data_IF_330582775985
#
_entry.id   IF_330582775985
#
_cell.length_a   1.000
_cell.length_b   1.000
_cell.length_c   1.000
_cell.angle_alpha   90.00
_cell.angle_beta   90.00
_cell.angle_gamma   90.00
#
_symmetry.space_group_name_H-M   'P 1'
#
loop_
_entity.id
_entity.type
_entity.pdbx_description
1 polymer ?
#
# COMPACT_ATOMS: atom_id res chain seq x y z
N UNK A 1 13.09 43.76 -5.06
CA UNK A 1 14.12 42.96 -4.31
C UNK A 1 14.33 41.74 -5.44
N UNK A 2 15.33 42.03 -6.15
CA UNK A 2 15.54 40.46 -7.30
C UNK A 2 16.02 39.67 -6.69
N UNK A 3 15.50 38.50 -6.67
CA UNK A 3 15.67 37.26 -5.89
C UNK A 3 16.34 36.26 -7.09
N UNK A 4 17.96 36.34 -7.19
CA UNK A 4 18.13 35.18 -8.34
C UNK A 4 18.26 34.13 -8.08
N UNK A 5 17.45 33.35 -7.88
CA UNK A 5 17.11 32.25 -7.64
C UNK A 5 17.87 31.07 -8.50
N UNK A 6 18.86 30.33 -7.22
CA UNK A 6 19.73 29.67 -7.87
C UNK A 6 19.37 28.87 -8.71
N UNK A 7 20.27 28.56 -10.00
CA UNK A 7 19.64 27.92 -11.23
C UNK A 7 20.46 26.35 -10.81
N UNK A 8 20.82 25.76 -9.91
CA UNK A 8 20.78 24.94 -9.89
C UNK A 8 19.64 23.70 -8.48
N UNK A 9 18.83 24.60 -8.10
CA UNK A 9 17.69 24.63 -7.17
C UNK A 9 17.15 23.38 -6.86
N UNK A 10 16.73 22.51 -8.10
CA UNK A 10 15.95 21.53 -8.90
C UNK A 10 16.70 20.31 -9.30
N UNK A 11 18.01 20.70 -9.60
CA UNK A 11 19.42 19.76 -9.81
C UNK A 11 19.42 18.31 -9.00
N UNK A 12 19.15 18.35 -7.62
CA UNK A 12 19.10 17.10 -6.64
C UNK A 12 17.96 16.63 -6.45
N UNK A 13 16.91 17.34 -6.85
CA UNK A 13 15.35 16.81 -6.74
C UNK A 13 15.17 15.47 -7.85
N UNK A 14 14.20 14.47 -7.13
CA UNK A 14 13.51 13.71 -8.33
C UNK A 14 12.63 13.87 -8.57
N UNK A 15 12.07 14.51 -10.09
CA UNK A 15 10.78 14.22 -10.62
C UNK A 15 10.28 13.03 -11.11
N UNK A 16 9.16 12.85 -11.04
CA UNK A 16 8.89 11.57 -11.35
C UNK A 16 7.23 11.49 -11.51
N UNK A 17 7.08 11.05 -12.73
CA UNK A 17 5.17 11.20 -13.07
C UNK A 17 5.22 9.41 -12.78
N UNK A 18 3.60 9.84 -12.38
CA UNK A 18 2.96 8.35 -11.99
C UNK A 18 3.11 7.52 -13.26
N UNK A 19 2.49 7.99 -14.53
CA UNK A 19 2.51 7.35 -15.62
C UNK A 19 3.88 6.81 -16.28
N UNK A 20 5.25 7.37 -15.82
CA UNK A 20 6.34 6.66 -15.86
C UNK A 20 6.24 5.04 -14.79
N UNK A 21 5.54 4.80 -13.70
CA UNK A 21 5.75 3.80 -13.33
C UNK A 21 4.86 2.48 -13.78
N UNK A 22 5.32 1.39 -14.11
CA UNK A 22 4.30 0.08 -14.47
C UNK A 22 3.33 0.27 -12.86
N UNK A 23 2.09 -0.97 -12.93
CA UNK A 23 1.45 -1.53 -12.09
C UNK A 23 2.20 -2.80 -11.46
N UNK A 24 2.47 -2.87 -10.63
CA UNK A 24 3.15 -3.59 -9.95
C UNK A 24 1.46 -4.76 -9.23
N UNK A 25 1.44 -5.64 -9.59
CA UNK A 25 0.05 -6.18 -9.17
C UNK A 25 0.48 -7.11 -7.57
N UNK A 26 0.37 -6.88 -6.55
CA UNK A 26 1.18 -6.98 -4.89
C UNK A 26 -0.11 -7.93 -4.60
N UNK A 27 -1.12 -8.31 -4.74
CA UNK A 27 -1.82 -8.84 -3.74
C UNK A 27 -3.40 -9.22 -4.86
N UNK A 28 -3.85 -10.77 -4.90
CA UNK A 28 -5.28 -11.08 -5.70
C UNK A 28 -5.84 -12.07 -4.59
N UNK A 29 -6.88 -11.71 -4.80
CA UNK A 29 -8.40 -12.61 -4.09
C UNK A 29 -9.15 -12.95 -5.52
N UNK A 30 -9.96 -14.00 -5.10
CA UNK A 30 -10.99 -14.53 -5.46
C UNK A 30 -12.23 -14.17 -4.76
N UNK A 31 -13.17 -13.69 -5.61
CA UNK A 31 -14.21 -12.95 -4.59
C UNK A 31 -15.69 -13.29 -5.32
N UNK A 32 -16.38 -14.99 -5.35
CA UNK A 32 -17.45 -15.19 -6.05
C UNK A 32 -16.58 -15.55 -7.16
N UNK A 33 -16.97 -14.69 -8.45
CA UNK A 33 -17.00 -14.65 -9.71
C UNK A 33 -15.88 -13.81 -10.20
N UNK A 34 -15.26 -12.60 -9.36
CA UNK A 34 -14.14 -11.97 -10.08
C UNK A 34 -13.20 -12.00 -9.23
N UNK A 35 -12.05 -11.62 -9.45
CA UNK A 35 -10.69 -11.56 -9.04
C UNK A 35 -10.76 -9.81 -8.24
N UNK A 36 -10.13 -9.87 -6.95
CA UNK A 36 -10.00 -8.38 -6.74
C UNK A 36 -8.47 -8.64 -6.26
N UNK A 37 -8.08 -7.63 -6.57
CA UNK A 37 -6.60 -7.10 -6.33
C UNK A 37 -6.10 -5.78 -5.65
N UNK A 38 -5.06 -5.71 -5.30
CA UNK A 38 -3.61 -4.92 -4.71
C UNK A 38 -3.14 -4.29 -5.88
N UNK A 39 -3.04 -3.37 -6.40
CA UNK A 39 -2.54 -2.55 -7.48
C UNK A 39 -1.33 -1.96 -6.66
N UNK A 40 0.19 -1.54 -6.95
CA UNK A 40 0.83 -0.21 -7.17
C UNK A 40 1.92 -0.15 -7.77
N UNK A 41 1.96 1.52 -7.71
CA UNK A 41 2.86 2.18 -8.89
C UNK A 41 3.61 2.62 -7.77
N UNK A 42 5.23 2.41 -7.54
CA UNK A 42 5.95 2.51 -6.90
C UNK A 42 7.40 3.42 -7.13
N UNK A 43 6.87 5.12 -6.96
CA UNK A 43 7.03 6.37 -7.31
C UNK A 43 8.74 6.64 -6.73
N UNK A 44 9.00 6.12 -5.51
CA UNK A 44 10.24 5.98 -5.06
C UNK A 44 10.52 5.00 -4.28
N UNK A 45 11.68 3.71 -4.43
CA UNK A 45 12.22 3.09 -4.14
C UNK A 45 14.03 3.03 -4.02
N UNK A 46 13.68 3.68 -2.70
CA UNK A 46 15.35 3.68 -1.88
C UNK A 46 15.38 2.57 -0.45
N UNK A 47 16.72 2.58 -0.28
CA UNK A 47 16.87 2.27 0.82
C UNK A 47 16.47 3.25 2.65
N UNK A 48 15.88 4.72 2.09
CA UNK A 48 15.58 5.37 2.61
C UNK A 48 14.30 5.10 2.74
N UNK A 49 13.32 5.32 1.75
CA UNK A 49 11.83 4.91 1.57
C UNK A 49 11.45 4.31 0.17
N UNK A 50 10.40 3.88 0.40
CA UNK A 50 9.31 3.31 -0.43
C UNK A 50 8.23 4.73 -0.76
N UNK A 51 8.23 5.51 -1.50
CA UNK A 51 6.34 6.18 -2.18
C UNK A 51 5.87 5.19 -2.84
N UNK A 52 4.67 5.11 -2.68
CA UNK A 52 3.65 4.64 -4.04
C UNK A 52 2.72 5.01 -4.05
N UNK A 53 1.68 5.18 -5.23
CA UNK A 53 0.26 4.82 -4.98
C UNK A 53 -0.30 3.58 -5.44
N UNK A 54 -1.63 3.26 -5.14
CA UNK A 54 -2.26 1.81 -4.40
C UNK A 54 -3.46 2.15 -5.29
N UNK A 55 -4.22 1.10 -5.86
CA UNK A 55 -5.36 0.86 -6.43
C UNK A 55 -5.98 -0.26 -5.85
N UNK A 56 -6.96 -0.60 -4.91
CA UNK A 56 -7.17 -1.85 -4.46
C UNK A 56 -8.95 -1.94 -5.14
N UNK A 57 -9.37 -2.76 -5.90
CA UNK A 57 -10.54 -3.09 -6.16
C UNK A 57 -11.19 -3.12 -5.03
N UNK A 58 -13.17 -2.96 -5.62
CA UNK A 58 -13.93 -2.90 -5.09
C UNK A 58 -13.87 -4.21 -3.25
N UNK A 59 -14.00 -3.95 -2.21
CA UNK A 59 -14.39 -5.23 -1.41
C UNK A 59 -12.95 -5.74 -1.24
N UNK A 60 -12.15 -5.17 -1.87
CA UNK A 60 -10.43 -5.97 -1.72
C UNK A 60 -10.24 -5.83 -0.20
N UNK A 61 -9.78 -7.05 0.70
CA UNK A 61 -9.14 -7.17 2.37
C UNK A 61 -7.57 -7.49 2.40
N UNK A 62 -7.14 -6.75 3.03
CA UNK A 62 -5.87 -6.51 3.12
C UNK A 62 -5.79 -7.22 5.08
N UNK A 63 -5.01 -8.16 4.85
CA UNK A 63 -4.46 -8.34 6.28
C UNK A 63 -4.37 -7.43 7.30
N UNK A 64 -4.48 -7.49 8.94
CA UNK A 64 -3.75 -6.99 9.70
C UNK A 64 -2.21 -7.10 9.71
N UNK A 65 -1.55 -5.94 9.65
CA UNK A 65 -0.13 -5.96 9.83
C UNK A 65 0.62 -4.78 10.38
N UNK A 66 1.76 -4.98 10.57
CA UNK A 66 2.85 -3.53 10.35
C UNK A 66 3.91 -3.57 9.72
N UNK A 67 4.71 -2.54 10.01
CA UNK A 67 6.06 -2.12 9.03
C UNK A 67 7.34 -2.32 9.74
N UNK A 68 8.47 -2.49 9.14
CA UNK A 68 10.01 -2.27 9.61
C UNK A 68 10.61 -0.73 9.53
N UNK A 69 9.11 -0.10 9.18
CA UNK A 69 9.53 1.40 9.45
C UNK A 69 8.29 1.93 9.50
N UNK A 70 8.22 3.57 10.10
CA UNK A 70 7.01 4.38 9.92
C UNK A 70 6.25 4.21 8.72
N UNK A 71 4.93 4.04 8.70
CA UNK A 71 4.33 4.23 7.54
C UNK A 71 3.42 5.20 7.12
N UNK A 72 2.77 6.01 6.60
CA UNK A 72 2.06 6.85 6.34
C UNK A 72 1.01 6.31 5.11
N UNK A 73 -0.32 6.46 5.21
CA UNK A 73 -1.23 6.43 4.03
C UNK A 73 -2.20 7.44 4.07
N UNK A 74 -2.35 7.75 3.14
CA UNK A 74 -3.37 8.84 2.60
C UNK A 74 -4.44 8.39 1.61
N UNK A 75 -5.90 8.48 1.81
CA UNK A 75 -7.04 8.01 1.14
C UNK A 75 -7.06 9.33 0.40
N UNK A 76 -6.71 9.24 -1.04
CA UNK A 76 -6.71 9.82 -2.39
C UNK A 76 -8.04 9.77 -2.79
N UNK A 77 -9.10 8.91 -2.94
CA UNK A 77 -10.26 8.70 -3.50
C UNK A 77 -10.66 7.38 -2.94
N UNK A 78 -12.32 6.97 -3.07
CA UNK A 78 -12.98 6.22 -2.51
C UNK A 78 -13.00 5.81 -0.84
N UNK A 79 -13.25 5.15 -0.35
CA UNK A 79 -12.52 5.00 1.25
C UNK A 79 -12.46 3.34 1.06
N UNK A 80 -12.17 2.70 2.31
CA UNK A 80 -12.11 2.04 3.27
C UNK A 80 -12.07 1.93 4.62
N UNK A 81 -12.67 0.47 4.93
CA UNK A 81 -12.99 0.13 6.83
C UNK A 81 -10.98 -0.03 7.06
N UNK A 82 -10.79 0.68 8.35
CA UNK A 82 -9.61 0.19 9.01
C UNK A 82 -9.90 -0.48 10.29
N UNK A 83 -10.00 -1.85 10.64
CA UNK A 83 -10.60 -2.05 11.79
C UNK A 83 -12.37 -1.44 11.62
N UNK A 84 -12.95 -0.91 12.58
CA UNK A 84 -14.14 -0.55 12.73
C UNK A 84 -14.23 0.94 12.43
N UNK A 85 -12.73 1.43 12.19
CA UNK A 85 -12.71 3.05 11.68
C UNK A 85 -13.10 3.00 10.05
N UNK A 86 -13.97 3.85 9.64
CA UNK A 86 -13.99 4.60 8.68
C UNK A 86 -13.15 5.41 7.66
N UNK A 87 -12.80 4.93 6.86
CA UNK A 87 -11.36 5.91 6.52
C UNK A 87 -12.03 6.52 4.50
N UNK A 88 -12.87 7.79 4.75
CA UNK A 88 -13.28 8.09 3.32
C UNK A 88 -12.01 9.05 2.95
N UNK A 89 -11.78 9.48 1.44
CA UNK A 89 -10.99 10.34 1.00
C UNK A 89 -10.54 11.07 1.66
N UNK A 90 -9.10 11.84 1.75
CA UNK A 90 -8.90 12.95 2.75
C UNK A 90 -8.61 12.51 4.37
N UNK A 91 -8.71 11.24 4.63
CA UNK A 91 -8.29 10.79 5.63
C UNK A 91 -6.24 10.23 5.48
N UNK A 92 -6.42 10.77 6.54
CA UNK A 92 -5.07 10.36 7.06
C UNK A 92 -4.44 9.67 7.92
N UNK A 93 -3.29 8.15 8.07
CA UNK A 93 -3.18 7.25 9.31
C UNK A 93 -1.78 7.32 9.35
N UNK A 94 -1.23 7.44 10.55
CA UNK A 94 0.15 7.32 10.63
C UNK A 94 0.47 6.10 11.45
N UNK A 95 1.38 5.22 11.36
CA UNK A 95 1.98 4.08 12.25
C UNK A 95 3.50 4.58 12.28
N UNK A 96 3.36 3.63 13.78
CA UNK A 96 5.19 4.15 14.47
C UNK A 96 5.60 2.40 14.14
N UNK A 97 7.48 2.22 13.35
CA UNK A 97 7.83 1.41 13.53
C UNK A 97 7.13 0.20 14.65
N UNK A 98 6.49 -0.98 14.18
CA UNK A 98 6.63 -2.07 15.02
C UNK A 98 5.11 -2.55 15.15
N UNK A 99 4.58 -1.36 15.30
CA UNK A 99 2.49 -1.65 15.48
C UNK A 99 1.97 -2.06 14.53
N UNK A 100 0.89 -2.09 14.75
CA UNK A 100 0.20 -2.75 13.46
C UNK A 100 -1.59 -2.08 13.54
N UNK A 101 -1.92 -2.54 12.56
CA UNK A 101 -3.37 -1.62 12.08
C UNK A 101 -4.03 -2.64 10.96
N UNK A 102 -5.37 -2.33 10.79
CA UNK A 102 -6.33 -3.27 10.10
C UNK A 102 -7.27 -4.04 11.19
N UNK A 103 -7.80 -5.03 10.15
CA UNK A 103 -7.58 -5.28 8.83
C UNK A 103 -8.12 -3.81 8.16
N UNK A 104 -7.89 -4.03 6.55
CA UNK A 104 -8.41 -3.14 6.10
C UNK A 104 -9.16 -4.01 5.26
N UNK A 105 -10.37 -3.04 4.69
CA UNK A 105 -11.46 -3.79 3.49
C UNK A 105 -11.59 -2.29 2.58
N UNK A 106 -11.45 -2.60 1.41
CA UNK A 106 -12.12 -1.38 0.06
C UNK A 106 -13.19 -1.12 0.42
N UNK A 107 -13.74 -0.39 -0.03
CA UNK A 107 -14.97 0.55 -0.14
C UNK A 107 -16.20 -0.52 -1.55
N UNK A 108 -17.24 -0.33 -1.48
CA UNK A 108 -18.19 -1.05 -2.69
C UNK A 108 -17.29 -0.33 -4.29
N UNK A 109 -16.62 0.41 -3.99
CA UNK A 109 -15.99 1.37 -5.58
C UNK A 109 -14.44 1.50 -5.22
N UNK A 110 -14.03 0.85 -4.57
CA UNK A 110 -12.49 0.62 -4.12
C UNK A 110 -12.20 1.83 -3.53
N UNK A 111 -10.42 1.43 -3.48
CA UNK A 111 -9.86 3.04 -2.87
C UNK A 111 -8.49 3.08 -3.33
N UNK A 112 -7.96 4.11 -3.81
CA UNK A 112 -6.88 4.75 -3.95
C UNK A 112 -6.05 5.28 -2.97
N UNK A 113 -4.59 5.25 -2.93
CA UNK A 113 -3.83 5.17 -1.58
C UNK A 113 -2.59 6.11 -2.07
N UNK A 114 -2.23 6.98 -1.38
CA UNK A 114 -0.83 7.57 -0.88
C UNK A 114 0.06 6.88 0.25
N UNK A 115 1.16 6.02 -0.03
CA UNK A 115 1.57 6.03 0.99
C UNK A 115 3.27 5.97 0.82
N UNK A 116 3.52 6.49 1.86
CA UNK A 116 5.11 5.94 2.30
C UNK A 116 5.69 4.98 3.59
N UNK A 117 6.40 4.17 3.45
CA UNK A 117 7.28 3.41 4.07
C UNK A 117 8.62 4.42 4.53
N UNK A 118 8.70 4.39 5.61
CA UNK A 118 9.85 5.67 5.76
C UNK A 118 11.56 4.53 6.51
N UNK A 119 11.59 3.68 5.71
CA UNK A 119 12.96 2.91 5.87
C UNK A 119 12.67 1.83 5.02
N UNK A 120 13.19 0.64 5.62
CA UNK A 120 12.78 -0.95 4.78
C UNK A 120 11.06 -1.00 4.90
N UNK A 121 10.71 -1.12 3.69
CA UNK A 121 8.91 -1.11 3.73
C UNK A 121 8.49 -2.74 3.88
N UNK A 122 9.11 -3.87 4.33
CA UNK A 122 8.68 -4.62 4.14
C UNK A 122 7.44 -4.98 5.33
N UNK A 123 6.38 -5.67 5.12
CA UNK A 123 5.17 -6.00 6.03
C UNK A 123 5.69 -7.16 6.95
N UNK A 124 5.10 -6.92 8.30
CA UNK A 124 4.89 -8.36 9.46
C UNK A 124 3.77 -8.33 9.45
N UNK A 125 2.98 -9.87 8.96
CA UNK A 125 1.58 -10.31 9.70
C UNK A 125 1.51 -9.99 11.16
N UNK A 126 -0.09 -9.43 11.39
CA UNK A 126 -0.47 -9.70 12.38
C UNK A 126 -2.17 -9.97 12.40
N UNK A 127 -2.79 -11.06 13.85
CA UNK A 127 -3.89 -11.83 14.12
C UNK A 127 -4.20 -12.27 12.84
N UNK A 128 -3.69 -13.28 12.49
CA UNK A 128 -3.10 -14.36 10.99
C UNK A 128 -5.13 -14.98 11.48
N UNK A 129 -5.82 -15.49 12.63
CA UNK A 129 -6.49 -16.46 12.88
C UNK A 129 -7.98 -15.68 12.50
N UNK A 130 -8.12 -14.52 12.95
CA UNK A 130 -9.26 -13.17 12.90
C UNK A 130 -9.41 -12.83 11.26
N UNK A 131 -8.28 -12.73 10.79
CA UNK A 131 -7.89 -12.68 8.97
C UNK A 131 -8.46 -13.78 8.20
N UNK A 132 -8.28 -14.84 8.79
CA UNK A 132 -8.85 -15.76 8.25
C UNK A 132 -10.49 -16.22 8.05
N UNK A 133 -10.69 -15.99 9.34
CA UNK A 133 -12.06 -16.23 10.01
C UNK A 133 -12.70 -14.82 8.91
N UNK A 134 -12.14 -13.73 9.07
CA UNK A 134 -13.10 -12.46 7.79
C UNK A 134 -13.18 -12.91 6.42
N UNK A 135 -11.98 -13.55 6.19
CA UNK A 135 -12.11 -14.14 4.45
C UNK A 135 -13.46 -15.09 4.40
N UNK A 136 -13.31 -16.34 5.09
CA UNK A 136 -14.21 -17.18 5.53
C UNK A 136 -15.64 -16.90 5.17
N UNK A 137 -15.55 -15.73 6.46
CA UNK A 137 -17.30 -15.27 6.30
C UNK A 137 -17.99 -14.20 5.46
N UNK A 138 -16.54 -13.78 4.44
CA UNK A 138 -17.08 -13.34 3.33
C UNK A 138 -17.13 -13.94 1.78
N UNK A 139 -16.49 -15.25 2.10
CA UNK A 139 -16.58 -15.89 0.71
C UNK A 139 -15.39 -15.61 -0.18
N UNK A 140 -14.01 -15.07 0.81
CA UNK A 140 -13.31 -15.08 0.01
C UNK A 140 -11.85 -16.03 -0.06
N UNK A 141 -11.17 -16.59 -0.93
CA UNK A 141 -10.44 -17.17 -1.42
C UNK A 141 -8.96 -16.40 -1.60
N UNK A 142 -8.07 -16.29 -1.27
CA UNK A 142 -6.37 -16.00 -1.35
C UNK A 142 -6.00 -16.57 -2.49
N UNK A 143 -5.25 -15.90 -3.30
CA UNK A 143 -4.91 -16.07 -4.75
C UNK A 143 -2.94 -16.18 -4.30
N UNK A 144 -2.46 -16.94 -4.91
CA UNK A 144 -0.98 -16.72 -5.26
C UNK A 144 -0.67 -15.10 -5.60
N UNK A 145 0.39 -14.87 -4.62
CA UNK A 145 0.60 -13.28 -4.92
C UNK A 145 1.65 -13.84 -6.76
N UNK A 146 1.07 -12.25 -7.26
CA UNK A 146 1.86 -12.04 -8.69
C UNK A 146 3.61 -11.72 -8.43
N UNK A 147 4.34 -12.15 -9.47
CA UNK A 147 5.34 -12.10 -9.82
C UNK A 147 5.50 -10.37 -9.46
N UNK A 148 6.32 -9.86 -8.52
CA UNK A 148 6.59 -8.20 -8.66
C UNK A 148 7.99 -7.79 -9.03
N UNK A 149 8.37 -6.59 -9.86
CA UNK A 149 9.77 -6.39 -9.88
C UNK A 149 10.65 -5.49 -8.87
N UNK A 150 11.21 -6.67 -7.65
CA UNK A 150 11.59 -6.01 -6.56
C UNK A 150 13.19 -5.39 -6.95
N UNK A 151 13.66 -4.44 -6.41
CA UNK A 151 15.06 -4.06 -6.47
C UNK A 151 15.91 -4.92 -5.67
N UNK A 152 16.97 -5.24 -7.04
CA UNK A 152 17.88 -5.99 -6.36
C UNK A 152 18.53 -5.89 -5.20
N UNK A 153 18.64 -5.57 -4.35
CA UNK A 153 18.98 -5.38 -3.36
C UNK A 153 18.32 -5.25 -1.82
N UNK A 154 17.06 -5.58 -2.53
CA UNK A 154 16.31 -6.11 -1.39
C UNK A 154 15.27 -7.19 -1.72
N UNK A 155 15.00 -8.08 -0.83
CA UNK A 155 14.84 -9.66 -0.99
C UNK A 155 12.99 -9.27 -0.57
N UNK A 156 12.36 -9.86 -1.57
CA UNK A 156 10.99 -10.29 -1.51
C UNK A 156 10.76 -11.13 -0.66
N UNK A 157 9.76 -10.70 0.25
CA UNK A 157 8.97 -11.68 1.97
C UNK A 157 7.88 -11.63 1.75
N UNK A 158 7.48 -11.87 0.82
CA UNK A 158 5.58 -12.04 0.79
C UNK A 158 5.39 -13.07 1.06
N UNK A 159 6.24 -13.62 0.64
CA UNK A 159 5.91 -15.76 0.66
C UNK A 159 6.59 -16.26 1.75
N UNK A 160 7.22 -15.37 2.90
CA UNK A 160 7.81 -16.34 3.67
C UNK A 160 6.92 -16.11 4.90
#
# INVERSE_FOLDING_TARGET
MDETVDPNLNKKARFTHLDDFKWQEVRRQQHGDRTASVREKWMEFSDKYLSLYAEWDAGMVVRPHGHNSNHVVFVLDGDMMCGDIHCPAGTHIALDKGDTFGPFIAGPDGVKLFEVMMGDPRSFPANREDYEKLLVDKGIVPLPNPPIDMPTWLKDTRNN
#
